data_IF_781541228827
#
_entry.id   IF_781541228827
#
_cell.length_a   1.000
_cell.length_b   1.000
_cell.length_c   1.000
_cell.angle_alpha   90.00
_cell.angle_beta   90.00
_cell.angle_gamma   90.00
#
_symmetry.space_group_name_H-M   'P 1'
#
loop_
_entity.id
_entity.type
_entity.pdbx_description
1 polymer ?
#
# COMPACT_ATOMS: atom_id res chain seq x y z
N UNK A 1 16.93 -4.82 4.47
CA UNK A 1 16.41 -3.39 4.05
C UNK A 1 16.42 -2.86 5.49
N UNK A 2 17.36 -1.35 5.61
CA UNK A 2 16.77 -0.45 6.76
C UNK A 2 15.43 0.01 6.78
N UNK A 3 14.15 0.14 7.96
CA UNK A 3 13.01 0.54 7.98
C UNK A 3 12.92 2.08 6.57
N UNK A 4 12.18 2.30 5.80
CA UNK A 4 11.99 3.50 5.46
C UNK A 4 12.03 4.84 6.45
N UNK A 5 13.22 5.70 6.21
CA UNK A 5 13.43 7.28 6.65
C UNK A 5 12.26 7.84 7.26
N UNK A 6 12.06 8.08 8.17
CA UNK A 6 10.42 8.83 8.32
C UNK A 6 9.98 10.20 7.60
N UNK A 7 10.79 10.68 6.33
CA UNK A 7 10.43 11.67 5.50
C UNK A 7 10.06 10.68 4.91
N UNK A 8 10.61 9.41 3.94
CA UNK A 8 10.36 8.92 3.03
C UNK A 8 8.56 8.41 3.55
N UNK A 9 8.48 7.83 4.59
CA UNK A 9 7.06 7.36 4.38
C UNK A 9 5.99 8.67 5.25
N UNK A 10 6.70 9.83 5.27
CA UNK A 10 5.93 10.99 4.99
C UNK A 10 5.20 11.31 3.67
N UNK A 11 6.19 11.02 3.13
CA UNK A 11 6.46 11.46 1.39
C UNK A 11 5.19 10.04 0.60
N UNK A 12 5.51 9.43 1.05
CA UNK A 12 4.47 8.10 0.74
C UNK A 12 3.47 8.32 1.33
N UNK A 13 3.12 8.88 1.77
CA UNK A 13 1.46 8.58 2.42
C UNK A 13 1.05 10.14 2.03
N UNK A 14 1.47 10.66 1.42
CA UNK A 14 1.02 12.42 0.88
C UNK A 14 0.61 11.75 -0.44
N UNK A 15 2.00 11.23 -1.08
CA UNK A 15 1.01 10.84 -2.12
C UNK A 15 -0.03 9.93 -2.63
N UNK A 16 -0.15 8.82 -1.59
CA UNK A 16 -1.11 7.82 -1.46
C UNK A 16 -2.51 8.75 -0.99
N UNK A 17 -2.42 9.45 -0.34
CA UNK A 17 -3.87 10.07 -0.02
C UNK A 17 -3.79 11.26 -1.48
N UNK A 18 -2.81 11.78 -2.18
CA UNK A 18 -3.38 12.65 -2.97
C UNK A 18 -3.78 11.28 -4.45
N UNK A 19 -3.34 10.30 -4.38
CA UNK A 19 -4.10 9.72 -5.52
C UNK A 19 -5.08 9.45 -5.04
N UNK A 20 -5.54 8.60 -3.46
CA UNK A 20 -6.89 8.34 -3.25
C UNK A 20 -7.96 9.50 -3.71
N UNK A 21 -7.75 10.78 -3.48
CA UNK A 21 -8.35 11.80 -4.01
C UNK A 21 -8.57 12.09 -5.24
N UNK A 22 -7.78 11.78 -6.21
CA UNK A 22 -7.83 11.93 -7.61
C UNK A 22 -8.68 10.82 -8.31
N UNK A 23 -8.06 9.74 -7.90
CA UNK A 23 -9.04 8.29 -8.35
C UNK A 23 -10.47 7.72 -7.80
N UNK A 24 -10.98 9.00 -6.78
CA UNK A 24 -12.38 8.90 -6.28
C UNK A 24 -12.73 8.77 -5.15
N UNK A 25 -11.93 8.66 -4.51
CA UNK A 25 -11.31 7.75 -2.84
C UNK A 25 -10.60 6.98 -2.35
N UNK A 26 -10.84 6.24 -1.36
CA UNK A 26 -9.58 5.48 -0.65
C UNK A 26 -10.57 3.64 -1.59
N UNK A 27 -12.10 4.31 -1.35
CA UNK A 27 -13.04 2.96 -1.97
C UNK A 27 -12.57 2.71 -3.22
N UNK A 28 -12.56 3.24 -3.85
CA UNK A 28 -12.53 3.17 -5.48
C UNK A 28 -10.61 3.09 -6.01
N UNK A 29 -10.11 3.43 -4.68
CA UNK A 29 -8.31 3.34 -5.04
C UNK A 29 -7.92 1.71 -4.47
N UNK A 30 -9.03 1.25 -3.34
CA UNK A 30 -8.98 -0.16 -2.91
C UNK A 30 -9.48 -1.29 -3.96
N UNK A 31 -10.84 -0.91 -4.53
CA UNK A 31 -11.20 -1.97 -5.35
C UNK A 31 -10.51 -1.45 -7.04
N UNK A 32 -9.34 -0.88 -7.36
CA UNK A 32 -8.35 -0.80 -8.49
C UNK A 32 -7.34 -1.56 -8.21
N UNK A 33 -6.70 -1.39 -6.33
CA UNK A 33 -5.37 -2.35 -6.55
C UNK A 33 -5.87 -3.76 -5.75
N UNK A 34 -6.96 -4.11 -5.57
CA UNK A 34 -7.05 -5.67 -5.22
C UNK A 34 -8.50 -5.65 -6.00
N UNK A 35 -8.20 -6.80 -6.40
CA UNK A 35 -9.75 -7.85 -7.04
C UNK A 35 -10.59 -7.69 -5.56
N UNK A 36 -11.80 -7.27 -6.07
CA UNK A 36 -12.92 -6.85 -5.12
C UNK A 36 -14.28 -7.27 -5.77
N UNK A 37 -14.98 -8.10 -4.72
CA UNK A 37 -16.22 -8.29 -5.12
C UNK A 37 -17.50 -7.00 -5.20
N UNK A 38 -18.49 -7.05 -6.33
CA UNK A 38 -19.70 -5.79 -6.29
C UNK A 38 -20.49 -5.46 -4.73
N UNK A 39 -20.32 -6.40 -4.26
CA UNK A 39 -20.95 -6.23 -3.26
C UNK A 39 -20.06 -5.65 -2.23
N UNK A 40 -18.67 -5.64 -1.76
CA UNK A 40 -17.36 -5.65 -1.16
C UNK A 40 -17.39 -3.98 -0.97
N UNK A 41 -17.64 -3.51 0.39
CA UNK A 41 -17.74 -2.27 0.81
C UNK A 41 -16.30 -1.73 1.83
N UNK A 42 -15.94 -1.10 1.31
CA UNK A 42 -14.28 -0.78 2.49
C UNK A 42 -15.21 0.17 3.83
N UNK A 43 -14.27 -0.19 4.77
CA UNK A 43 -14.98 0.43 5.69
C UNK A 43 -13.89 1.54 6.67
N UNK A 44 -12.98 0.92 6.52
CA UNK A 44 -11.95 1.79 7.02
C UNK A 44 -10.49 1.76 6.75
N UNK A 45 -9.95 2.80 6.53
CA UNK A 45 -8.29 2.37 6.00
C UNK A 45 -7.41 3.39 7.52
N UNK A 46 -6.20 2.77 7.54
CA UNK A 46 -5.14 2.91 8.78
C UNK A 46 -4.30 2.97 8.27
N UNK A 47 -3.10 4.18 8.79
CA UNK A 47 -1.61 4.20 8.57
C UNK A 47 -0.91 3.18 9.30
N UNK A 48 -0.02 2.18 8.32
CA UNK A 48 0.37 1.20 9.53
C UNK A 48 1.90 0.62 8.77
N UNK A 49 2.80 -0.23 9.84
CA UNK A 49 3.84 -0.56 9.30
C UNK A 49 3.33 -2.49 9.42
N UNK A 50 4.06 -3.00 8.70
CA UNK A 50 3.81 -3.84 8.28
C UNK A 50 5.12 -4.53 8.90
N UNK A 51 5.26 -5.64 9.52
CA UNK A 51 6.78 -6.01 9.85
C UNK A 51 6.97 -7.47 8.55
N UNK A 52 7.97 -7.09 8.34
CA UNK A 52 8.79 -8.26 7.26
C UNK A 52 9.82 -8.79 7.90
N UNK A 53 10.62 -10.13 7.19
CA UNK A 53 11.96 -10.69 7.76
C UNK A 53 12.82 -9.58 7.35
N UNK A 54 12.72 -8.38 6.71
CA UNK A 54 13.33 -7.43 5.93
C UNK A 54 13.61 -6.26 6.47
N UNK A 55 12.65 -5.76 7.58
CA UNK A 55 12.26 -4.63 7.65
C UNK A 55 10.82 -4.38 7.87
N UNK A 56 10.58 -3.39 8.71
CA UNK A 56 8.88 -2.38 8.72
C UNK A 56 8.85 -1.74 7.02
N UNK A 57 7.20 -2.55 6.46
CA UNK A 57 6.72 -1.63 5.28
C UNK A 57 5.96 -0.79 5.96
N UNK A 58 5.79 0.46 5.59
CA UNK A 58 4.99 1.49 5.18
C UNK A 58 4.06 1.16 4.52
N UNK A 59 2.29 1.47 4.90
CA UNK A 59 1.91 1.24 4.22
C UNK A 59 0.49 1.42 5.03
N UNK A 60 -0.82 1.33 4.00
CA UNK A 60 -2.14 1.27 4.21
C UNK A 60 -3.19 -0.03 4.35
N UNK A 61 -3.86 -0.51 5.58
CA UNK A 61 -4.49 -1.72 5.49
C UNK A 61 -5.90 -0.89 5.36
N UNK A 62 -6.31 -1.74 4.98
CA UNK A 62 -7.77 -1.83 4.23
C UNK A 62 -8.94 -2.60 4.96
N UNK A 63 -9.87 -2.07 5.68
CA UNK A 63 -10.79 -2.94 6.26
C UNK A 63 -12.32 -2.93 5.75
N UNK A 64 -12.41 -4.26 4.85
CA UNK A 64 -14.28 -4.43 4.40
C UNK A 64 -14.96 -4.83 5.26
N UNK A 65 -15.65 -4.97 4.30
CA UNK A 65 -16.60 -6.33 5.00
C UNK A 65 -16.38 -7.42 4.50
N UNK A 66 -15.52 -7.68 3.59
CA UNK A 66 -15.22 -9.02 3.58
C UNK A 66 -13.59 -9.54 3.78
N UNK A 67 -12.76 -8.54 3.59
CA UNK A 67 -11.42 -8.76 4.01
C UNK A 67 -10.72 -7.69 4.38
N UNK A 68 -9.56 -8.25 5.05
CA UNK A 68 -8.47 -7.45 5.51
C UNK A 68 -7.33 -7.35 4.49
N UNK A 69 -6.75 -6.16 3.74
CA UNK A 69 -5.65 -5.97 3.00
C UNK A 69 -4.69 -5.05 3.29
N UNK A 70 -3.53 -5.32 3.03
CA UNK A 70 -2.48 -4.52 3.17
C UNK A 70 -2.07 -3.85 1.72
N UNK A 71 -1.54 -2.67 1.61
CA UNK A 71 -0.71 -2.02 0.46
C UNK A 71 0.36 -1.10 0.65
N UNK A 72 1.62 -1.15 0.41
CA UNK A 72 2.73 -0.45 0.74
C UNK A 72 2.19 0.98 0.21
N UNK A 73 2.72 2.34 0.90
CA UNK A 73 2.48 3.27 0.58
C UNK A 73 2.95 4.04 -0.83
N UNK A 74 4.13 3.26 -0.96
CA UNK A 74 5.12 3.44 -2.32
C UNK A 74 5.72 2.21 -2.66
N UNK A 75 6.01 2.16 -3.71
CA UNK A 75 6.50 0.92 -4.60
C UNK A 75 7.80 0.22 -3.96
N UNK A 76 8.44 -0.79 -3.98
CA UNK A 76 9.45 -1.43 -3.12
C UNK A 76 10.18 -1.54 -4.27
N UNK A 77 11.56 -1.19 -4.37
CA UNK A 77 12.52 -2.23 -5.12
C UNK A 77 13.59 -3.34 -4.94
N UNK A 78 13.48 -4.28 -5.42
CA UNK A 78 14.33 -5.69 -5.65
C UNK A 78 15.20 -5.64 -6.52
N UNK A 79 16.07 -6.77 -6.22
CA UNK A 79 17.01 -7.22 -7.81
C UNK A 79 16.02 -8.32 -8.26
N UNK A 80 15.39 -8.23 -9.46
CA UNK A 80 14.85 -9.50 -10.52
C UNK A 80 15.66 -10.66 -10.26
N UNK A 81 15.76 -12.12 -10.92
CA UNK A 81 16.36 -12.79 -11.32
C UNK A 81 17.09 -12.93 -12.22
N UNK A 82 16.64 -11.74 -13.08
CA UNK A 82 17.59 -11.25 -14.27
C UNK A 82 18.86 -10.92 -13.68
N UNK A 83 18.67 -10.04 -12.53
CA UNK A 83 19.99 -9.08 -12.12
C UNK A 83 19.33 -7.82 -12.08
N UNK A 84 18.36 -7.10 -13.06
CA UNK A 84 17.70 -5.73 -12.66
C UNK A 84 17.43 -5.40 -11.76
N UNK A 85 17.23 -4.16 -11.31
CA UNK A 85 16.74 -3.34 -10.27
C UNK A 85 14.79 -3.28 -11.19
N UNK A 86 13.89 -4.09 -10.07
CA UNK A 86 12.33 -3.58 -10.46
C UNK A 86 11.99 -3.13 -9.07
N UNK A 87 10.48 -2.87 -9.56
CA UNK A 87 9.97 -2.31 -8.31
C UNK A 87 8.23 -2.86 -8.53
N UNK A 88 7.97 -3.26 -6.99
CA UNK A 88 6.26 -3.53 -6.92
C UNK A 88 6.00 -2.88 -5.28
N UNK A 89 4.50 -2.75 -5.65
CA UNK A 89 4.41 -2.61 -4.84
C UNK A 89 3.97 -4.02 -3.50
N UNK A 90 4.09 -3.89 -2.15
CA UNK A 90 4.05 -4.89 -1.41
C UNK A 90 2.87 -5.39 -0.76
N UNK A 91 2.25 -6.17 -1.24
CA UNK A 91 0.28 -6.59 -0.48
C UNK A 91 0.05 -7.95 -0.18
#
# INVERSE_FOLDING_TARGET
RTAPSMSEAAWGKVSLTTKALTEGGFESLYKQTFQSEAAEKLKKTFACYLSTSTGPVAGTLYLSNVKIAFCSDRPLTFTAPSGQEAWSYYK
#
